data_IF_939234798653
#
_entry.id   IF_939234798653
#
_cell.length_a   1.000
_cell.length_b   1.000
_cell.length_c   1.000
_cell.angle_alpha   90.00
_cell.angle_beta   90.00
_cell.angle_gamma   90.00
#
_symmetry.space_group_name_H-M   'P 1'
#
loop_
_entity.id
_entity.type
_entity.pdbx_description
1 polymer ?
#
# COMPACT_ATOMS: atom_id res chain seq x y z
N UNK A 1 -8.47 -12.11 10.70
CA UNK A 1 -8.96 -13.35 9.67
C UNK A 1 -8.35 -12.62 8.65
N UNK A 2 -8.85 -12.87 6.87
CA UNK A 2 -8.10 -12.48 5.91
C UNK A 2 -9.59 -11.76 5.11
N UNK A 3 -9.44 -11.40 4.02
CA UNK A 3 -10.54 -10.47 3.52
C UNK A 3 -11.42 -9.21 4.42
N UNK A 4 -12.68 -8.66 4.11
CA UNK A 4 -13.35 -8.22 4.77
C UNK A 4 -12.96 -6.91 5.44
N UNK A 5 -12.61 -6.68 6.82
CA UNK A 5 -12.07 -5.57 7.06
C UNK A 5 -10.63 -5.69 7.85
N UNK A 6 -10.58 -7.01 7.91
CA UNK A 6 -8.33 -7.51 7.98
C UNK A 6 -7.46 -6.56 7.82
N UNK A 7 -7.44 -5.28 6.60
CA UNK A 7 -6.54 -4.74 5.95
C UNK A 7 -7.50 -3.00 6.14
N UNK A 8 -8.51 -2.90 6.76
CA UNK A 8 -9.31 -1.67 6.83
C UNK A 8 -8.59 -1.07 8.25
N UNK A 9 -7.35 0.26 8.14
CA UNK A 9 -6.94 0.62 9.05
C UNK A 9 -8.06 1.72 10.06
N UNK A 10 -9.07 2.09 9.35
CA UNK A 10 -9.85 2.85 10.63
C UNK A 10 -10.45 1.90 10.93
N UNK A 11 -10.99 0.87 10.81
CA UNK A 11 -11.89 -0.36 11.43
C UNK A 11 -10.82 -0.56 12.73
N UNK A 12 -9.61 -0.76 12.61
CA UNK A 12 -8.60 -1.23 13.72
C UNK A 12 -8.25 0.22 14.79
N UNK A 13 -7.86 1.39 14.27
CA UNK A 13 -8.39 2.52 14.73
C UNK A 13 -9.70 2.60 15.45
N UNK A 14 -10.83 1.88 15.10
CA UNK A 14 -12.26 2.16 16.06
C UNK A 14 -12.03 1.44 17.07
N UNK A 15 -11.29 -0.09 16.90
CA UNK A 15 -11.15 -0.85 17.84
C UNK A 15 -9.92 -0.83 19.12
N UNK A 16 -9.18 0.28 18.51
CA UNK A 16 -8.21 0.91 19.38
C UNK A 16 -9.17 1.93 20.48
N UNK A 17 -9.69 2.45 19.89
CA UNK A 17 -10.74 3.96 21.04
C UNK A 17 -11.44 3.20 21.41
N UNK A 18 -12.40 1.78 21.17
CA UNK A 18 -13.02 1.21 21.64
C UNK A 18 -12.77 0.39 22.86
N UNK A 19 -11.36 -0.03 22.88
CA UNK A 19 -10.47 -0.63 24.18
C UNK A 19 -10.45 -2.05 23.76
N UNK A 20 -11.21 -2.42 22.22
CA UNK A 20 -10.91 -3.39 21.79
C UNK A 20 -9.51 -4.14 20.93
N UNK A 21 -8.98 -5.12 21.14
CA UNK A 21 -7.77 -5.21 20.75
C UNK A 21 -7.88 -6.10 19.49
N UNK A 22 -7.73 -4.98 18.25
CA UNK A 22 -7.06 -5.54 17.12
C UNK A 22 -6.43 -6.76 16.89
N UNK A 23 -6.63 -7.94 16.55
CA UNK A 23 -5.74 -9.36 16.30
C UNK A 23 -5.11 -8.85 15.07
N UNK A 24 -3.75 -7.90 14.74
CA UNK A 24 -3.58 -7.90 13.41
C UNK A 24 -1.90 -6.53 13.78
N UNK A 25 -1.42 -5.85 12.75
CA UNK A 25 -0.57 -4.92 12.58
C UNK A 25 -0.88 -3.96 13.12
N UNK A 26 -0.60 -2.69 13.69
CA UNK A 26 -0.38 -1.59 14.16
C UNK A 26 -1.19 -0.38 12.94
N UNK A 27 -2.07 0.30 13.36
CA UNK A 27 -2.81 0.90 12.56
C UNK A 27 -1.91 1.90 11.73
N UNK A 28 -0.83 2.38 11.71
CA UNK A 28 0.17 3.28 10.88
C UNK A 28 0.56 2.28 10.17
N UNK A 29 0.54 0.38 10.19
CA UNK A 29 0.73 -0.67 9.07
C UNK A 29 -0.07 -0.54 8.15
N UNK A 30 -1.27 -0.55 8.48
CA UNK A 30 -2.14 -0.97 8.22
C UNK A 30 -2.65 -0.01 6.92
N UNK A 31 -2.53 1.82 7.62
CA UNK A 31 -2.59 2.91 6.28
C UNK A 31 -1.29 2.64 4.91
N UNK A 32 -0.36 2.07 5.67
CA UNK A 32 1.41 2.15 4.46
C UNK A 32 0.79 1.33 3.25
N UNK A 33 0.08 0.08 4.59
CA UNK A 33 0.94 -1.36 3.72
C UNK A 33 -0.75 -1.72 2.55
N UNK A 34 -2.13 -0.54 3.31
CA UNK A 34 -3.14 -0.37 1.96
C UNK A 34 -3.30 -0.04 0.83
N UNK A 35 -2.47 0.63 0.71
CA UNK A 35 -1.90 1.48 -0.07
C UNK A 35 -0.88 0.60 -1.01
N UNK A 36 -0.77 0.37 -2.58
CA UNK A 36 -0.08 -0.23 -2.93
C UNK A 36 1.63 0.57 -3.79
N UNK A 37 1.01 2.03 -3.95
CA UNK A 37 2.34 2.94 -3.64
C UNK A 37 2.62 3.31 -2.92
N UNK A 38 2.14 3.55 -1.89
CA UNK A 38 2.88 3.76 -0.47
C UNK A 38 3.65 2.69 -0.06
N UNK A 39 3.30 1.20 -0.21
CA UNK A 39 4.00 0.43 0.06
C UNK A 39 5.54 -0.14 -0.23
N UNK A 40 5.25 0.51 -1.96
CA UNK A 40 6.40 0.11 -3.07
C UNK A 40 7.55 1.50 -2.34
N UNK A 41 7.26 2.28 -2.09
CA UNK A 41 7.88 3.91 -1.90
C UNK A 41 8.68 3.21 -0.41
N UNK A 42 8.28 2.52 0.24
CA UNK A 42 8.46 2.47 1.84
C UNK A 42 9.50 1.03 1.48
N UNK A 43 9.31 0.03 0.34
CA UNK A 43 9.87 -1.00 0.06
C UNK A 43 11.46 -0.21 -0.42
N UNK A 44 11.11 0.52 -1.38
CA UNK A 44 12.42 1.28 -1.75
C UNK A 44 13.49 2.33 -0.97
N UNK A 45 12.65 2.36 -0.05
CA UNK A 45 13.76 3.25 0.88
C UNK A 45 14.03 2.44 2.21
N UNK A 46 13.67 1.41 2.07
CA UNK A 46 14.49 0.20 3.14
C UNK A 46 15.12 -0.33 2.21
N UNK A 47 15.59 -0.13 1.45
CA UNK A 47 16.73 -0.62 0.54
C UNK A 47 16.22 -1.96 -0.27
N UNK A 48 14.30 -2.44 -0.39
CA UNK A 48 14.33 -3.56 -0.83
C UNK A 48 14.36 -3.58 -2.70
N UNK A 49 14.80 -4.11 -3.17
CA UNK A 49 14.79 -4.40 -4.74
C UNK A 49 13.36 -4.99 -5.03
N UNK A 50 13.06 -3.52 -5.99
CA UNK A 50 11.58 -3.66 -6.88
C UNK A 50 11.53 -3.14 -8.33
N UNK A 51 10.92 -4.27 -8.79
CA UNK A 51 10.32 -3.77 -10.27
C UNK A 51 10.03 -2.27 -10.97
N UNK A 52 10.57 -1.93 -11.62
CA UNK A 52 10.49 -1.07 -12.43
C UNK A 52 8.51 -0.45 -13.01
N UNK A 53 8.30 0.41 -12.36
CA UNK A 53 6.88 0.66 -11.61
C UNK A 53 7.06 1.86 -11.06
N UNK A 54 5.40 2.46 -11.59
CA UNK A 54 5.07 4.07 -10.90
C UNK A 54 4.27 3.49 -9.35
N UNK A 55 4.71 4.38 -8.49
CA UNK A 55 4.20 4.42 -7.02
C UNK A 55 2.82 5.06 -6.80
N UNK A 56 2.25 5.81 -8.31
CA UNK A 56 1.02 6.04 -7.90
C UNK A 56 -0.45 5.99 -9.63
N UNK A 57 -1.62 6.20 -8.92
CA UNK A 57 -1.89 6.30 -10.10
C UNK A 57 -1.57 6.81 -11.13
N UNK A 58 -2.16 6.30 -12.26
CA UNK A 58 -2.17 7.11 -13.47
C UNK A 58 -2.81 6.91 -15.06
N UNK A 59 -3.18 7.86 -15.32
CA UNK A 59 -3.97 8.04 -16.99
C UNK A 59 -3.48 7.38 -18.29
N UNK A 60 -4.32 6.41 -18.92
CA UNK A 60 -3.68 5.94 -20.18
C UNK A 60 -2.41 6.18 -20.75
N UNK A 61 -2.43 7.59 -20.98
CA UNK A 61 -1.52 8.57 -21.96
C UNK A 61 -0.04 8.16 -20.80
N UNK A 62 -0.19 8.41 -19.60
CA UNK A 62 1.14 8.10 -18.72
C UNK A 62 1.20 6.71 -18.54
N UNK A 63 0.66 6.13 -18.47
CA UNK A 63 0.72 4.52 -18.74
C UNK A 63 1.15 3.81 -20.09
N UNK A 64 0.76 4.18 -21.15
CA UNK A 64 1.88 4.35 -22.51
C UNK A 64 3.06 4.98 -22.78
N UNK A 65 3.41 5.89 -22.21
CA UNK A 65 4.80 6.48 -21.96
C UNK A 65 5.63 5.47 -21.35
N UNK A 66 5.19 5.38 -19.85
CA UNK A 66 5.78 4.38 -19.35
C UNK A 66 6.10 2.78 -20.13
N UNK A 67 5.40 2.25 -20.76
CA UNK A 67 5.32 1.15 -21.42
C UNK A 67 6.40 1.40 -22.68
N UNK A 68 6.42 2.54 -23.21
CA UNK A 68 7.55 2.97 -24.10
C UNK A 68 8.74 3.42 -23.81
N UNK A 69 9.10 3.34 -22.24
CA UNK A 69 10.39 3.78 -21.67
C UNK A 69 10.81 2.47 -20.68
N UNK A 70 10.20 1.31 -20.53
CA UNK A 70 11.08 0.18 -20.61
C UNK A 70 10.79 -0.78 -21.96
N UNK A 71 9.99 -1.20 -23.11
CA UNK A 71 10.38 -1.60 -23.99
C UNK A 71 11.82 -0.67 -25.07
N UNK A 72 12.95 -0.99 -24.81
CA UNK A 72 13.81 -0.63 -25.37
C UNK A 72 13.76 -1.46 -26.72
#
# INVERSE_FOLDING_TARGET
>A
GYGFLSERADFAERCEIEGITFVGPNVEHLRLFGDKGEARSAAIEAGVPVLKGVNRGVTLSEAQEFFKSIKG
#
